data_IF_929420231377
#
_entry.id   IF_929420231377
#
_cell.length_a   1.000
_cell.length_b   1.000
_cell.length_c   1.000
_cell.angle_alpha   90.00
_cell.angle_beta   90.00
_cell.angle_gamma   90.00
#
_symmetry.space_group_name_H-M   'P 1'
#
loop_
_entity.id
_entity.type
_entity.pdbx_description
1 polymer ?
#
# COMPACT_ATOMS: atom_id res chain seq x y z
N UNK A 1 26.08 5.70 -5.70
CA UNK A 1 24.84 5.17 -6.96
C UNK A 1 23.84 5.84 -5.95
N UNK A 2 23.45 7.00 -5.68
CA UNK A 2 22.08 6.77 -5.01
C UNK A 2 21.77 8.19 -6.32
N UNK A 3 20.08 7.19 -6.87
CA UNK A 3 19.38 7.94 -7.80
C UNK A 3 18.16 6.94 -7.88
N UNK A 4 18.05 5.84 -8.43
CA UNK A 4 17.33 4.74 -8.24
C UNK A 4 16.00 4.86 -7.51
N UNK A 5 16.87 4.72 -5.83
CA UNK A 5 15.71 4.42 -4.83
C UNK A 5 14.65 5.85 -4.54
N UNK A 6 14.62 6.98 -4.25
CA UNK A 6 14.31 8.11 -4.21
C UNK A 6 13.21 8.64 -5.45
N UNK A 7 13.37 8.05 -6.85
CA UNK A 7 12.57 8.07 -7.82
C UNK A 7 11.42 6.78 -7.56
N UNK A 8 11.63 5.75 -7.13
CA UNK A 8 10.63 4.26 -6.78
C UNK A 8 9.88 5.47 -6.14
N UNK A 9 9.95 6.10 -4.94
CA UNK A 9 9.33 6.37 -3.25
C UNK A 9 8.50 7.06 -3.86
N UNK A 10 9.14 8.13 -4.97
CA UNK A 10 8.30 9.15 -5.47
C UNK A 10 6.94 9.04 -6.07
N UNK A 11 7.61 8.47 -7.22
CA UNK A 11 6.55 7.48 -8.33
C UNK A 11 5.25 6.66 -7.77
N UNK A 12 5.62 5.81 -6.18
CA UNK A 12 4.87 5.45 -5.62
C UNK A 12 3.92 6.49 -4.38
N UNK A 13 4.49 7.45 -4.64
CA UNK A 13 4.02 8.62 -3.41
C UNK A 13 2.75 8.96 -4.47
N UNK A 14 2.98 9.66 -5.77
CA UNK A 14 2.57 10.58 -6.69
C UNK A 14 0.84 9.71 -6.83
N UNK A 15 1.69 8.13 -7.36
CA UNK A 15 0.32 6.57 -7.64
C UNK A 15 -0.65 7.04 -6.38
N UNK A 16 0.14 6.95 -5.38
CA UNK A 16 -0.38 6.82 -4.10
C UNK A 16 -1.38 8.09 -3.94
N UNK A 17 -1.52 9.21 -4.24
CA UNK A 17 -1.85 10.52 -4.14
C UNK A 17 -2.95 10.45 -4.99
N UNK A 18 -3.21 9.78 -6.10
CA UNK A 18 -4.43 10.04 -7.26
C UNK A 18 -3.87 10.81 -8.40
N UNK A 19 -2.54 11.01 -8.45
CA UNK A 19 -1.96 11.70 -9.89
C UNK A 19 -1.73 10.99 -10.52
N UNK A 20 -1.62 9.79 -10.62
CA UNK A 20 -1.81 8.65 -11.66
C UNK A 20 -2.50 7.37 -11.20
N UNK A 21 -3.00 7.01 -12.61
CA UNK A 21 -4.12 5.69 -12.74
C UNK A 21 -3.45 4.62 -12.03
N UNK A 22 -3.76 4.16 -10.94
CA UNK A 22 -3.65 2.60 -10.04
C UNK A 22 -3.59 1.88 -10.86
N UNK A 23 -2.69 1.06 -11.27
CA UNK A 23 -2.81 -0.12 -11.99
C UNK A 23 -3.20 -1.04 -11.04
N UNK A 24 -4.24 -2.31 -11.75
CA UNK A 24 -4.92 -3.55 -10.67
C UNK A 24 -3.16 -4.19 -10.60
N UNK A 25 -2.05 -4.25 -11.07
CA UNK A 25 -1.37 -5.10 -10.02
C UNK A 25 -0.29 -3.88 -8.69
N UNK A 26 -1.03 -2.75 -9.41
CA UNK A 26 -0.68 -1.61 -7.97
C UNK A 26 -2.05 -2.82 -6.30
N UNK A 27 -3.45 -2.32 -6.86
CA UNK A 27 -3.92 -3.00 -5.75
C UNK A 27 -3.40 -4.39 -5.49
N UNK A 28 -2.99 -5.25 -6.13
CA UNK A 28 -2.21 -6.49 -5.83
C UNK A 28 -1.56 -6.61 -4.69
N UNK A 29 -0.21 -5.26 -5.03
CA UNK A 29 1.08 -5.70 -4.03
C UNK A 29 0.70 -5.12 -3.17
N UNK A 30 -0.56 -3.88 -3.10
CA UNK A 30 -0.92 -3.37 -2.01
C UNK A 30 -1.74 -4.61 -1.00
N UNK A 31 -2.15 -5.79 -1.24
CA UNK A 31 -3.14 -6.65 -0.94
C UNK A 31 -2.48 -7.32 -0.20
N UNK A 32 -1.14 -7.97 -1.23
CA UNK A 32 -0.43 -8.61 -0.42
C UNK A 32 0.36 -8.43 0.73
N UNK A 33 0.95 -6.91 0.34
CA UNK A 33 1.51 -6.22 1.40
C UNK A 33 0.37 -6.26 2.66
N UNK A 34 -0.66 -5.89 2.96
CA UNK A 34 -1.51 -6.02 3.85
C UNK A 34 -1.75 -7.42 4.35
N UNK A 35 -1.89 -8.25 3.77
CA UNK A 35 -1.69 -10.08 4.61
C UNK A 35 -0.92 -10.42 5.51
N UNK A 36 0.25 -9.58 4.41
CA UNK A 36 2.45 -9.58 5.37
C UNK A 36 2.13 -9.40 6.34
N UNK A 37 1.43 -7.84 6.67
CA UNK A 37 1.64 -6.73 7.91
C UNK A 37 0.73 -7.50 8.40
N UNK A 38 -0.79 -8.34 8.68
CA UNK A 38 -1.28 -8.79 9.31
C UNK A 38 -0.67 -9.96 10.00
N UNK A 39 -0.11 -10.70 9.34
CA UNK A 39 0.90 -12.28 9.67
C UNK A 39 2.19 -11.33 10.53
N UNK A 40 2.68 -10.47 10.13
CA UNK A 40 3.65 -9.57 11.28
C UNK A 40 2.48 -9.40 12.33
N UNK A 41 1.95 -8.63 12.73
CA UNK A 41 0.95 -8.22 13.53
C UNK A 41 0.54 -9.40 14.05
N UNK A 42 0.27 -10.67 14.21
CA UNK A 42 0.22 -12.06 14.36
C UNK A 42 1.27 -12.69 15.05
N UNK A 43 2.53 -12.48 14.89
CA UNK A 43 3.69 -12.88 14.93
C UNK A 43 4.18 -12.32 16.79
N UNK A 44 4.06 -10.66 16.75
CA UNK A 44 4.76 -10.00 17.90
C UNK A 44 3.57 -8.47 18.03
N UNK A 45 3.37 -8.62 19.35
CA UNK A 45 2.73 -7.76 20.21
C UNK A 45 3.56 -6.33 19.41
N UNK A 46 4.59 -6.07 19.44
CA UNK A 46 5.43 -5.21 18.86
C UNK A 46 5.40 -4.76 17.54
N UNK A 47 5.14 -5.55 16.42
CA UNK A 47 4.32 -5.05 15.63
C UNK A 47 2.99 -4.40 15.27
N UNK A 48 2.06 -4.43 16.27
CA UNK A 48 0.38 -4.00 16.63
C UNK A 48 0.17 -2.62 16.16
N UNK A 49 1.73 -1.90 16.69
CA UNK A 49 1.40 0.02 16.30
C UNK A 49 1.72 -0.20 14.38
N UNK A 50 2.30 -1.23 13.71
CA UNK A 50 2.74 -0.57 12.24
C UNK A 50 1.68 -1.15 11.47
N UNK A 51 1.43 0.81 10.84
CA UNK A 51 -0.14 0.57 10.35
C UNK A 51 0.54 1.31 8.48
N UNK A 52 -0.34 1.00 7.70
CA UNK A 52 -0.11 1.88 6.31
C UNK A 52 -0.46 3.20 6.78
N UNK A 53 0.49 4.04 6.20
CA UNK A 53 0.15 5.54 5.91
C UNK A 53 -1.36 6.37 5.21
N UNK A 54 -2.15 6.92 5.36
CA UNK A 54 -3.16 7.45 5.09
C UNK A 54 -3.81 7.18 3.89
N UNK A 55 -2.65 7.29 2.92
CA UNK A 55 -2.92 7.15 1.53
C UNK A 55 -2.46 5.53 1.33
N UNK A 56 -2.13 5.10 1.29
CA UNK A 56 -2.22 3.21 1.20
C UNK A 56 -3.61 2.64 1.77
N UNK A 57 -3.69 3.31 3.04
CA UNK A 57 -5.40 3.06 3.67
C UNK A 57 -6.39 3.20 2.58
N UNK A 58 -6.44 4.52 2.20
CA UNK A 58 -7.51 4.80 0.86
C UNK A 58 -7.64 3.91 -0.09
N UNK A 59 -6.15 4.06 -0.16
CA UNK A 59 -6.40 2.72 -1.99
C UNK A 59 -6.50 1.09 -1.42
N UNK A 60 -6.71 0.80 -0.39
CA UNK A 60 -6.89 -0.41 0.31
C UNK A 60 -8.39 -0.27 0.47
N UNK A 61 -8.85 0.63 0.91
CA UNK A 61 -10.37 1.05 0.85
C UNK A 61 -11.53 1.20 -0.05
N UNK A 62 -10.54 1.51 -1.25
CA UNK A 62 -11.47 2.13 -2.97
C UNK A 62 -11.27 0.31 -3.68
N UNK A 63 -10.14 -0.30 -3.26
CA UNK A 63 -10.41 -1.52 -3.82
C UNK A 63 -11.87 -2.60 -3.42
N UNK A 64 -12.52 -2.32 -1.99
CA UNK A 64 -13.26 -2.83 -1.48
C UNK A 64 -15.18 -2.11 -1.92
N UNK A 65 -14.44 -1.00 -2.55
CA UNK A 65 -15.63 -0.31 -3.30
C UNK A 65 -16.05 -0.79 -4.67
N UNK A 66 -15.33 -1.15 -5.44
CA UNK A 66 -15.31 -1.21 -6.49
C UNK A 66 -15.82 -3.48 -6.74
N UNK A 67 -15.21 -4.37 -5.74
CA UNK A 67 -16.19 -5.53 -5.50
C UNK A 67 -17.25 -5.24 -5.54
N UNK A 68 -17.94 -4.33 -4.84
CA UNK A 68 -19.44 -4.18 -4.54
C UNK A 68 -20.35 -3.81 -5.73
N UNK A 69 -19.89 -4.53 -7.02
CA UNK A 69 -20.72 -4.28 -8.12
C UNK A 69 -21.16 -4.77 -9.17
#
# INVERSE_FOLDING_TARGET
MIGTDSNHCRIVAESLAGKREVNEQTFASLAILDERLEHLRKLDESYSGVTFSPDAAKLLSQKNAVTVG
#
